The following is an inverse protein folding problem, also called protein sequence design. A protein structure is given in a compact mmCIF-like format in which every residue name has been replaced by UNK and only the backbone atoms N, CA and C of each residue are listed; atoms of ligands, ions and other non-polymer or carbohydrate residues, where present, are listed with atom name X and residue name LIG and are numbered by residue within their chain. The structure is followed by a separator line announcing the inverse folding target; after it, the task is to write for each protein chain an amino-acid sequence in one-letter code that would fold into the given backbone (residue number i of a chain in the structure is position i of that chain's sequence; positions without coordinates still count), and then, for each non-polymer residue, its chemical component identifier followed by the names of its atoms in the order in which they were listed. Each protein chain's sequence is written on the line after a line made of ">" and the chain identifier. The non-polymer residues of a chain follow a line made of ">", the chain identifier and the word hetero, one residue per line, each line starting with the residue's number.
data_IF_904576500365
#
_entry.id   IF_904576500365
#
_cell.length_a   1.000
_cell.length_b   1.000
_cell.length_c   1.000
_cell.angle_alpha   90.00
_cell.angle_beta   90.00
_cell.angle_gamma   90.00
#
_symmetry.space_group_name_H-M   'P 1'
#
loop_
_entity.id
_entity.type
_entity.pdbx_description
1 polymer ?
#
# COMPACT_ATOMS: atom_id res chain seq x y z
N UNK A 1 -20.95 6.24 -1.79
CA UNK A 1 -20.09 7.11 -2.68
C UNK A 1 -19.63 5.29 -3.26
N UNK A 2 -19.60 4.93 -4.75
CA UNK A 2 -18.73 4.03 -4.82
C UNK A 2 -17.51 4.47 -5.52
N UNK A 3 -16.64 3.95 -4.61
CA UNK A 3 -15.05 4.16 -5.34
C UNK A 3 -14.59 3.59 -6.22
N UNK A 4 -14.14 3.94 -7.12
CA UNK A 4 -13.06 2.77 -8.07
C UNK A 4 -12.48 1.92 -7.49
N UNK A 5 -12.18 0.61 -7.78
CA UNK A 5 -11.98 -0.72 -7.32
C UNK A 5 -10.49 -0.59 -7.54
N UNK A 6 -9.60 0.37 -8.30
CA UNK A 6 -8.74 0.40 -8.91
C UNK A 6 -7.90 1.60 -7.89
N UNK A 7 -8.63 2.67 -7.13
CA UNK A 7 -8.32 3.65 -6.68
C UNK A 7 -8.21 3.12 -5.27
N UNK A 8 -9.71 2.08 -5.11
CA UNK A 8 -9.71 1.63 -3.34
C UNK A 8 -8.33 1.10 -3.16
N UNK A 9 -8.22 0.09 -3.84
CA UNK A 9 -6.75 -1.09 -4.15
C UNK A 9 -5.41 -0.02 -3.53
N UNK A 10 -5.57 1.22 -4.27
CA UNK A 10 -3.79 2.04 -3.66
C UNK A 10 -4.06 2.67 -2.49
N UNK A 11 -5.23 3.50 -2.65
CA UNK A 11 -5.79 3.68 -1.06
C UNK A 11 -5.35 2.69 -0.04
N UNK A 12 -6.06 1.51 0.20
CA UNK A 12 -5.65 0.57 1.31
C UNK A 12 -4.68 -0.06 1.01
N UNK A 13 -4.09 0.18 -0.09
CA UNK A 13 -2.23 -0.12 -0.05
C UNK A 13 -1.77 0.41 0.78
N UNK A 14 -1.58 2.02 0.73
CA UNK A 14 -1.10 2.88 1.30
C UNK A 14 -1.33 2.37 3.00
N UNK A 15 -2.88 2.20 3.36
CA UNK A 15 -3.00 2.10 4.91
C UNK A 15 -2.43 1.24 5.01
N UNK A 16 -2.48 0.00 4.29
CA UNK A 16 -1.35 -1.33 4.96
C UNK A 16 0.19 -0.82 5.13
N UNK A 17 0.64 -0.44 4.19
CA UNK A 17 1.91 0.11 4.23
C UNK A 17 2.35 0.99 5.42
N UNK A 18 1.40 1.69 5.64
CA UNK A 18 1.17 3.03 7.13
C UNK A 18 1.05 2.09 8.48
N UNK A 19 0.76 1.05 8.43
CA UNK A 19 0.15 0.47 9.83
C UNK A 19 0.39 -0.93 10.01
N UNK A 20 1.45 -1.25 8.93
CA UNK A 20 2.29 -2.80 9.15
C UNK A 20 3.45 -3.06 9.10
N UNK A 21 4.21 -3.36 10.63
CA UNK A 21 5.31 -3.63 11.00
C UNK A 21 6.01 -4.08 9.24
N UNK A 22 7.24 -3.32 9.16
CA UNK A 22 8.13 -3.41 7.84
C UNK A 22 7.54 -4.50 6.60
N UNK A 23 6.51 -3.39 5.94
CA UNK A 23 5.52 -4.28 4.98
C UNK A 23 6.50 -4.79 3.67
N UNK A 24 6.30 -6.02 3.16
CA UNK A 24 7.32 -6.05 2.19
C UNK A 24 5.93 -7.23 1.35
N UNK A 25 6.36 -7.43 -0.07
CA UNK A 25 5.48 -7.99 -1.27
C UNK A 25 5.26 -9.45 -0.07
N UNK A 26 5.66 -10.05 0.35
CA UNK A 26 5.43 -11.87 0.92
C UNK A 26 4.45 -11.29 1.82
N UNK A 27 4.70 -10.46 2.41
CA UNK A 27 4.19 -10.15 3.88
C UNK A 27 2.73 -9.23 3.65
N UNK A 28 2.61 -8.64 2.39
CA UNK A 28 1.62 -7.87 1.85
C UNK A 28 0.57 -9.24 1.31
N UNK A 29 1.29 -9.92 0.84
CA UNK A 29 0.03 -11.11 0.57
C UNK A 29 -0.73 -11.85 1.29
N UNK A 30 0.43 -12.41 2.58
CA UNK A 30 -0.41 -12.79 3.78
C UNK A 30 -1.52 -11.62 4.22
N UNK A 31 -1.89 -10.65 4.55
CA UNK A 31 -2.33 -9.46 4.68
C UNK A 31 -3.66 -9.57 3.62
N UNK A 32 -3.34 -9.61 2.66
CA UNK A 32 -4.37 -9.42 1.66
C UNK A 32 -5.12 -10.68 0.18
N UNK A 33 -4.40 -11.64 0.79
CA UNK A 33 -4.82 -12.68 -0.11
C UNK A 33 -4.72 -12.46 -1.82
N UNK A 34 -3.74 -11.39 -1.89
CA UNK A 34 -3.36 -10.88 -3.33
C UNK A 34 -2.23 -11.51 -4.20
N UNK A 35 -2.82 -12.00 -5.29
CA UNK A 35 -1.53 -12.18 -5.71
C UNK A 35 -0.34 -11.23 -6.42
N UNK A 36 0.92 -11.81 -5.82
CA UNK A 36 2.25 -11.26 -6.17
C UNK A 36 2.19 -9.95 -6.92
N UNK A 37 2.10 -10.28 -8.24
CA UNK A 37 2.00 -9.43 -9.70
C UNK A 37 0.78 -7.93 -9.04
N UNK A 38 -0.10 -8.23 -8.95
CA UNK A 38 -1.54 -7.39 -8.58
C UNK A 38 -0.66 -6.63 -7.05
N UNK A 39 -0.40 -6.71 -5.62
CA UNK A 39 0.68 -6.20 -5.13
C UNK A 39 1.87 -5.28 -5.84
N UNK A 40 2.71 -6.12 -6.90
CA UNK A 40 3.46 -5.25 -7.43
C UNK A 40 3.04 -4.04 -8.69
N UNK A 41 2.43 -4.59 -8.99
CA UNK A 41 1.82 -3.25 -9.94
C UNK A 41 0.87 -2.42 -9.11
N UNK A 42 0.48 -2.56 -7.84
CA UNK A 42 0.13 -1.55 -7.12
C UNK A 42 0.71 -0.85 -6.56
N UNK A 43 2.25 -1.01 -6.23
CA UNK A 43 2.89 -0.29 -5.49
C UNK A 43 4.05 0.46 -6.60
N UNK A 44 3.84 0.09 -7.95
CA UNK A 44 4.34 0.70 -8.93
C UNK A 44 3.82 2.04 -9.58
N UNK A 45 2.23 1.43 -9.02
CA UNK A 45 1.19 2.66 -9.68
C UNK A 45 1.07 3.91 -8.05
N UNK A 46 1.58 3.55 -7.38
CA UNK A 46 1.42 4.52 -6.23
C UNK A 46 2.17 5.91 -6.05
N UNK A 47 3.40 5.81 -6.19
CA UNK A 47 3.77 7.34 -6.87
C UNK A 47 3.21 8.34 -7.98
N UNK A 48 2.11 7.78 -8.88
CA UNK A 48 2.04 8.68 -10.03
C UNK A 48 0.21 8.92 -9.42
N UNK A 49 0.11 8.75 -7.93
CA UNK A 49 -0.53 9.04 -6.83
C UNK A 49 0.02 10.54 -6.11
N UNK A 50 1.03 10.58 -6.72
CA UNK A 50 2.24 11.84 -5.59
C UNK A 50 2.61 11.43 -4.29
N UNK A 51 2.70 10.24 -4.37
CA UNK A 51 2.57 9.25 -3.17
C UNK A 51 4.36 9.10 -3.04
N UNK A 52 4.78 9.32 -2.04
CA UNK A 52 6.73 9.22 -2.12
C UNK A 52 6.60 7.84 -1.17
N UNK A 53 6.60 6.50 -2.32
CA UNK A 53 7.14 5.39 -1.55
C UNK A 53 8.41 5.39 -1.42
N UNK A 54 8.91 4.26 -0.69
CA UNK A 54 10.21 4.17 -0.69
C UNK A 54 10.32 2.50 -0.31
N UNK A 55 11.59 2.29 -0.64
CA UNK A 55 11.89 0.66 -0.21
C UNK A 55 13.41 0.60 0.71
N UNK A 56 13.35 0.32 1.41
CA UNK A 56 14.38 0.38 3.28
C UNK A 56 14.94 -0.94 2.96
N UNK A 57 16.34 -0.86 2.79
CA UNK A 57 17.44 -2.28 3.22
C UNK A 57 18.25 -1.64 3.82
N UNK A 58 18.30 -2.93 5.05
CA UNK A 58 19.14 -3.10 6.21
C UNK A 58 20.61 -3.89 5.67
N UNK A 59 21.51 -3.34 4.51
CA UNK A 59 22.66 -4.38 4.10
C UNK A 59 23.21 -5.65 4.34
N UNK A 60 22.12 -6.46 5.12
CA UNK A 60 22.81 -7.77 5.67
C UNK A 60 22.33 -8.78 4.53
N UNK A 61 20.94 -9.07 4.00
CA UNK A 61 20.68 -9.90 2.95
C UNK A 61 20.46 -9.28 1.96
N UNK A 62 20.16 -9.62 0.95
CA UNK A 62 19.27 -9.65 -0.64
C UNK A 62 17.95 -10.18 0.12
N UNK A 63 17.28 -9.25 -0.42
CA UNK A 63 15.55 -9.68 0.30
C UNK A 63 15.03 -9.25 1.41
N UNK A 64 15.90 -8.88 2.23
CA UNK A 64 15.33 -8.18 4.10
C UNK A 64 14.63 -6.54 3.93
N UNK A 65 14.52 -6.16 2.51
CA UNK A 65 13.70 -5.12 2.41
C UNK A 65 12.40 -4.79 2.52
N UNK A 66 11.82 -3.46 3.40
CA UNK A 66 10.16 -3.37 3.27
C UNK A 66 9.97 -1.64 2.66
N UNK A 67 8.50 -1.51 2.25
CA UNK A 67 8.11 -0.58 1.82
C UNK A 67 7.70 0.92 3.39
N UNK A 68 8.30 1.46 2.47
CA UNK A 68 7.86 2.71 3.64
C UNK A 68 6.81 4.23 2.94
N UNK A 69 6.25 4.74 3.61
CA UNK A 69 5.28 5.88 2.86
C UNK A 69 6.27 6.90 4.10
N UNK A 70 7.16 7.93 2.86
CA UNK A 70 7.60 8.98 3.70
C UNK A 70 6.61 10.12 3.40
N UNK A 71 5.85 10.47 2.18
CA UNK A 71 5.16 11.17 2.00
C UNK A 71 3.78 11.38 1.62
N UNK A 72 2.35 11.03 2.04
CA UNK A 72 1.37 11.41 1.39
C UNK A 72 0.75 12.04 -0.06
N UNK A 73 1.66 13.47 -0.21
CA UNK A 73 1.44 14.33 -1.21
C UNK A 73 -0.27 14.29 -1.20
N UNK A 74 -1.15 14.98 -2.09
CA UNK A 74 -2.09 15.19 -2.12
C UNK A 74 -3.41 14.52 -1.47
N UNK A 75 -2.91 12.63 -1.06
CA UNK A 75 -4.09 11.92 -0.31
C UNK A 75 -4.14 11.98 0.96
N UNK A 76 -5.09 12.70 1.67
CA UNK A 76 -4.96 12.95 2.91
C UNK A 76 -5.75 11.37 3.81
N UNK A 77 -4.23 10.99 4.44
CA UNK A 77 -3.79 10.49 5.33
C UNK A 77 -5.07 9.82 6.81
N UNK A 78 -5.28 11.13 7.51
CA UNK A 78 -6.55 10.70 7.86
C UNK A 78 -7.87 10.51 7.30
N UNK A 79 -8.39 10.31 6.34
CA UNK A 79 -9.41 10.14 5.74
C UNK A 79 -9.47 8.40 5.34
N UNK A 80 -8.03 8.42 4.78
CA UNK A 80 -7.50 7.07 4.55
C UNK A 80 -7.91 6.14 5.45
N UNK A 81 -7.34 6.19 6.76
CA UNK A 81 -7.32 5.67 8.12
C UNK A 81 -8.78 5.66 8.28
N UNK A 82 -9.62 6.66 8.39
CA UNK A 82 -11.16 6.27 9.38
C UNK A 82 -11.89 5.87 7.97
N UNK A 83 -11.36 5.55 6.54
CA UNK A 83 -12.47 5.01 5.49
C UNK A 83 -11.52 3.23 4.86
N UNK A 84 -10.41 2.46 5.67
CA UNK A 84 -9.99 1.36 5.58
C UNK A 84 -10.62 0.03 4.99
N UNK A 85 -11.58 0.64 6.11
CA UNK A 85 -12.86 -0.44 5.52
C UNK A 85 -13.66 -0.43 4.42
N UNK A 86 -14.15 0.54 4.02
CA UNK A 86 -15.06 0.97 3.09
C UNK A 86 -14.24 0.73 1.93
N UNK A 87 -13.19 1.16 1.91
CA UNK A 87 -11.79 1.02 0.75
C UNK A 87 -11.78 -0.41 0.47
N UNK A 88 -11.53 -1.19 1.35
CA UNK A 88 -11.38 -2.91 1.41
C UNK A 88 -12.67 -3.63 0.50
N UNK A 89 -13.53 -2.72 1.13
CA UNK A 89 -15.14 -3.19 0.65
C UNK A 89 -15.52 -3.00 -1.07
N UNK A 90 -14.43 -1.89 -1.70
CA UNK A 90 -14.70 -1.58 -2.22
C UNK A 90 -13.62 -2.15 -3.49
N UNK A 91 -13.00 -3.09 -3.10
CA UNK A 91 -12.12 -3.79 -3.97
C UNK A 91 -12.75 -4.90 -4.66
N UNK A 92 -13.82 -5.83 -4.14
CA UNK A 92 -14.41 -6.81 -4.32
C UNK A 92 -15.02 -6.28 -5.61
#
# INVERSE_FOLDING_TARGET
>A
MEINPVFARRLYLCWLISHSERPNVPRLMELTGWPRRTLQDVLKALPGLGVELQFVQQGVRNNDGFYQLENWGPINKGWVNQHHQTLLAAIE
#
